data_IF_742799709878
#
_entry.id   IF_742799709878
#
_cell.length_a   1.000
_cell.length_b   1.000
_cell.length_c   1.000
_cell.angle_alpha   90.00
_cell.angle_beta   90.00
_cell.angle_gamma   90.00
#
_symmetry.space_group_name_H-M   'P 1'
#
loop_
_entity.id
_entity.type
_entity.pdbx_description
1 polymer ?
#
# COMPACT_ATOMS: atom_id res chain seq x y z
N UNK A 1 -19.35 66.36 -9.11
CA UNK A 1 -19.63 65.68 -10.56
C UNK A 1 -19.61 64.08 -10.37
N UNK A 2 -20.81 63.20 -10.23
CA UNK A 2 -20.42 62.04 -9.85
C UNK A 2 -19.48 61.25 -10.75
N UNK A 3 -19.24 60.23 -10.54
CA UNK A 3 -18.90 58.93 -11.18
C UNK A 3 -17.87 58.14 -10.70
N UNK A 4 -18.19 56.88 -9.83
CA UNK A 4 -18.30 55.96 -9.99
C UNK A 4 -17.36 54.76 -10.58
N UNK A 5 -16.64 54.10 -9.18
CA UNK A 5 -16.43 52.61 -9.75
C UNK A 5 -15.43 51.91 -10.67
N UNK A 6 -14.13 51.23 -10.34
CA UNK A 6 -14.89 49.94 -9.86
C UNK A 6 -12.77 49.56 -9.01
N UNK A 7 -13.03 48.82 -8.17
CA UNK A 7 -11.99 47.48 -7.60
C UNK A 7 -12.16 46.46 -8.55
N UNK A 8 -10.99 46.54 -8.75
CA UNK A 8 -10.42 45.18 -10.19
C UNK A 8 -9.70 44.24 -8.61
N UNK A 9 -10.54 43.47 -8.16
CA UNK A 9 -10.40 42.20 -7.34
C UNK A 9 -8.72 41.41 -8.30
N UNK A 10 -7.93 41.02 -7.63
CA UNK A 10 -7.21 40.16 -8.28
C UNK A 10 -7.91 38.56 -8.23
N UNK A 11 -8.17 38.17 -9.49
CA UNK A 11 -8.48 36.52 -9.49
C UNK A 11 -7.51 35.84 -9.08
N UNK A 12 -7.80 35.33 -7.84
CA UNK A 12 -6.80 34.00 -7.26
C UNK A 12 -7.58 33.35 -8.14
N UNK A 13 -6.25 32.49 -9.11
CA UNK A 13 -6.81 31.33 -10.59
C UNK A 13 -6.33 29.61 -9.53
N UNK A 14 -7.59 29.93 -9.05
CA UNK A 14 -7.61 28.10 -8.25
C UNK A 14 -7.64 27.35 -9.80
N UNK A 15 -6.62 26.63 -9.80
CA UNK A 15 -5.95 25.68 -10.68
C UNK A 15 -7.16 24.23 -10.17
N UNK A 16 -8.35 24.18 -11.03
CA UNK A 16 -9.05 23.07 -10.49
C UNK A 16 -8.19 22.02 -11.57
N UNK A 17 -7.72 21.46 -9.95
CA UNK A 17 -7.61 19.82 -10.16
C UNK A 17 -8.88 19.19 -10.77
N UNK A 18 -8.13 18.33 -11.73
CA UNK A 18 -8.98 17.20 -11.92
C UNK A 18 -9.68 16.40 -11.37
N UNK A 19 -11.12 16.35 -11.04
CA UNK A 19 -11.78 15.61 -10.00
C UNK A 19 -11.89 14.67 -10.76
N UNK A 20 -10.96 13.54 -10.94
CA UNK A 20 -11.50 12.22 -11.33
C UNK A 20 -12.51 11.87 -10.00
N UNK A 21 -13.50 11.90 -10.40
CA UNK A 21 -14.82 11.76 -9.56
C UNK A 21 -14.75 10.07 -10.22
N UNK A 22 -13.84 9.23 -9.75
CA UNK A 22 -14.66 7.38 -9.23
C UNK A 22 -15.37 7.77 -8.41
N UNK A 23 -16.79 7.77 -8.80
CA UNK A 23 -18.05 7.74 -8.22
C UNK A 23 -17.78 6.01 -7.95
N UNK A 24 -16.63 5.70 -6.96
CA UNK A 24 -17.26 4.59 -6.61
C UNK A 24 -18.41 4.47 -5.84
N UNK A 25 -19.71 3.70 -6.42
CA UNK A 25 -20.62 3.37 -5.37
C UNK A 25 -20.14 3.57 -4.19
N UNK A 26 -20.63 4.33 -3.33
CA UNK A 26 -20.84 4.15 -1.92
C UNK A 26 -21.36 3.02 -1.53
N UNK A 27 -21.11 1.60 -1.32
CA UNK A 27 -21.87 1.00 -0.95
C UNK A 27 -22.26 0.67 0.38
N UNK A 28 -23.50 0.75 0.89
CA UNK A 28 -24.19 1.05 2.02
C UNK A 28 -24.33 0.02 3.13
N UNK A 29 -23.62 0.19 4.28
CA UNK A 29 -23.77 -0.32 5.27
C UNK A 29 -25.25 -1.36 5.07
N UNK A 30 -25.71 -1.96 6.41
CA UNK A 30 -26.77 -2.35 6.83
C UNK A 30 -27.50 -1.20 7.78
N UNK A 31 -28.46 -0.66 7.77
CA UNK A 31 -29.19 0.36 8.73
C UNK A 31 -29.00 -0.19 9.88
N UNK A 32 -29.50 -2.08 10.26
CA UNK A 32 -29.81 -3.07 11.30
C UNK A 32 -28.96 -2.21 11.78
N UNK A 33 -27.32 -2.03 11.75
CA UNK A 33 -26.55 -1.57 12.54
C UNK A 33 -26.26 -0.73 13.80
N UNK A 34 -27.55 0.37 13.32
CA UNK A 34 -28.04 0.82 14.53
C UNK A 34 -29.34 0.53 15.48
N UNK A 35 -29.81 -0.25 15.07
CA UNK A 35 -30.68 -1.55 15.85
C UNK A 35 -29.89 -2.73 15.86
N UNK A 36 -28.74 -2.18 16.48
CA UNK A 36 -28.21 -3.58 16.82
C UNK A 36 -28.58 -4.49 17.58
N UNK A 37 -29.44 -4.34 18.78
CA UNK A 37 -29.85 -5.25 19.66
C UNK A 37 -31.15 -5.90 19.40
N UNK A 38 -31.99 -5.39 18.19
CA UNK A 38 -33.09 -5.59 17.69
C UNK A 38 -32.20 -7.32 16.77
N UNK A 39 -31.40 -7.00 16.09
CA UNK A 39 -30.93 -7.59 15.43
C UNK A 39 -30.34 -8.81 16.08
N UNK A 40 -29.62 -8.86 17.54
CA UNK A 40 -29.02 -10.12 18.11
C UNK A 40 -30.44 -10.68 18.70
N UNK A 41 -31.64 -10.34 19.31
CA UNK A 41 -32.91 -11.04 19.54
C UNK A 41 -33.29 -11.30 18.37
N UNK A 42 -33.25 -10.93 16.79
CA UNK A 42 -33.85 -11.30 15.81
C UNK A 42 -32.65 -12.71 15.24
N UNK A 43 -31.20 -12.90 15.49
CA UNK A 43 -30.58 -13.81 15.25
C UNK A 43 -30.69 -14.78 16.21
N UNK A 44 -30.52 -14.80 17.64
CA UNK A 44 -31.09 -15.45 18.77
C UNK A 44 -32.59 -16.33 18.57
N UNK A 45 -33.19 -15.74 17.55
CA UNK A 45 -34.91 -16.70 17.44
C UNK A 45 -34.56 -17.38 15.84
N UNK A 46 -33.22 -17.07 15.15
CA UNK A 46 -33.01 -17.78 14.19
C UNK A 46 -33.74 -17.25 13.33
N UNK A 47 -34.04 -16.22 13.05
CA UNK A 47 -34.78 -15.56 11.93
C UNK A 47 -34.15 -14.65 10.99
N UNK A 48 -33.30 -14.07 11.78
CA UNK A 48 -32.01 -13.07 11.08
C UNK A 48 -31.69 -13.18 9.66
N UNK A 49 -31.87 -12.06 8.77
CA UNK A 49 -31.15 -12.30 7.32
C UNK A 49 -29.35 -11.73 7.87
N UNK A 50 -28.70 -12.10 7.08
CA UNK A 50 -27.48 -11.92 7.02
C UNK A 50 -27.00 -10.73 7.10
N UNK A 51 -26.23 -9.60 7.69
CA UNK A 51 -25.99 -8.45 7.66
C UNK A 51 -25.06 -7.96 6.73
N UNK A 52 -25.69 -7.13 5.69
CA UNK A 52 -24.84 -6.24 4.69
C UNK A 52 -23.54 -5.29 5.38
N UNK A 53 -22.28 -5.73 5.11
CA UNK A 53 -21.36 -4.56 5.41
C UNK A 53 -20.31 -4.47 4.40
N UNK A 54 -19.82 -3.05 4.64
CA UNK A 54 -18.61 -2.52 4.04
C UNK A 54 -17.61 -3.34 4.47
N UNK A 55 -16.35 -3.72 4.10
CA UNK A 55 -15.10 -3.99 4.91
C UNK A 55 -14.69 -3.31 5.86
N UNK A 56 -14.95 -1.96 5.60
CA UNK A 56 -14.31 -0.71 6.70
C UNK A 56 -15.42 -0.68 7.82
N UNK A 57 -16.75 -1.07 7.74
CA UNK A 57 -17.70 -1.45 8.48
C UNK A 57 -17.49 -2.07 9.90
N UNK A 58 -16.99 -3.45 9.08
CA UNK A 58 -16.73 -4.65 9.48
C UNK A 58 -15.14 -4.56 10.08
N UNK A 59 -14.34 -4.34 10.11
CA UNK A 59 -12.98 -3.41 10.55
C UNK A 59 -13.17 -2.72 12.18
N UNK A 60 -13.87 -1.82 11.84
CA UNK A 60 -14.34 -0.70 12.75
C UNK A 60 -15.51 -1.79 13.99
N UNK A 61 -15.96 -3.02 13.32
CA UNK A 61 -16.82 -3.27 14.85
C UNK A 61 -16.00 -3.67 16.33
N UNK A 62 -16.46 -3.65 17.23
CA UNK A 62 -16.18 -3.88 18.34
C UNK A 62 -15.42 -5.92 18.46
N UNK A 63 -14.77 -6.54 19.24
CA UNK A 63 -14.20 -7.80 18.98
C UNK A 63 -16.00 -8.43 19.59
N UNK A 64 -16.31 -8.07 20.64
CA UNK A 64 -17.62 -8.20 21.13
C UNK A 64 -18.89 -8.53 19.73
N UNK A 65 -18.65 -7.63 19.10
CA UNK A 65 -20.16 -7.24 18.07
C UNK A 65 -19.82 -8.48 16.84
N UNK A 66 -18.52 -8.53 16.56
CA UNK A 66 -18.33 -9.51 15.47
C UNK A 66 -18.20 -11.15 16.19
N UNK A 67 -18.17 -11.22 17.03
CA UNK A 67 -17.99 -12.70 17.61
C UNK A 67 -19.74 -12.40 17.69
N UNK A 68 -20.25 -11.95 18.24
CA UNK A 68 -22.14 -11.95 18.29
C UNK A 68 -22.46 -11.96 16.68
N UNK A 69 -21.95 -11.18 15.60
CA UNK A 69 -22.49 -11.31 14.25
C UNK A 69 -22.05 -12.45 13.53
N UNK A 70 -20.92 -13.16 14.81
CA UNK A 70 -20.50 -14.57 13.61
C UNK A 70 -20.41 -14.34 11.82
N UNK A 71 -20.64 -15.84 11.03
CA UNK A 71 -20.29 -15.85 10.03
C UNK A 71 -22.04 -15.32 8.98
N UNK A 72 -23.14 -14.87 10.05
CA UNK A 72 -24.33 -13.94 9.56
C UNK A 72 -24.32 -12.75 9.12
N UNK A 73 -23.03 -12.77 8.18
CA UNK A 73 -22.59 -11.38 7.62
C UNK A 73 -22.33 -12.00 6.18
N UNK A 74 -22.19 -10.81 5.03
CA UNK A 74 -22.07 -10.68 3.76
C UNK A 74 -20.91 -9.20 3.92
N UNK A 75 -19.76 -9.26 3.30
CA UNK A 75 -18.99 -8.12 2.93
C UNK A 75 -19.42 -7.99 1.84
N UNK A 76 -19.55 -6.72 1.73
CA UNK A 76 -19.44 -6.02 0.29
C UNK A 76 -18.28 -5.36 -0.15
N UNK A 77 -17.48 -5.82 -1.64
CA UNK A 77 -16.53 -5.77 -2.11
C UNK A 77 -16.72 -4.07 -2.34
N UNK A 78 -15.16 -3.89 -3.31
CA UNK A 78 -15.41 -2.63 -3.83
C UNK A 78 -15.87 -2.37 -5.07
N UNK A 79 -16.61 -3.17 -5.34
CA UNK A 79 -17.83 -3.10 -6.74
C UNK A 79 -19.29 -3.62 -5.68
N UNK A 80 -19.42 -3.29 -4.60
CA UNK A 80 -20.74 -3.78 -3.85
C UNK A 80 -21.44 -5.20 -4.02
N UNK A 81 -20.25 -5.81 -4.73
CA UNK A 81 -21.15 -7.28 -4.46
C UNK A 81 -20.98 -8.20 -3.01
N UNK A 82 -22.00 -8.59 -2.67
CA UNK A 82 -21.94 -9.08 -1.06
C UNK A 82 -21.24 -10.84 -1.54
N UNK A 83 -20.26 -10.98 -0.49
CA UNK A 83 -19.34 -12.15 0.09
C UNK A 83 -19.92 -12.82 1.21
N UNK A 84 -20.51 -13.72 0.89
CA UNK A 84 -20.68 -14.54 2.33
C UNK A 84 -19.62 -15.08 3.01
N UNK A 85 -19.51 -14.20 4.31
CA UNK A 85 -18.46 -14.65 5.42
C UNK A 85 -18.89 -16.61 6.05
N UNK A 86 -17.62 -16.80 6.05
CA UNK A 86 -17.69 -18.40 6.48
C UNK A 86 -16.38 -18.71 7.61
N UNK A 87 -16.87 -19.33 8.88
CA UNK A 87 -15.21 -19.48 9.59
C UNK A 87 -14.82 -17.80 9.81
N UNK A 88 -15.31 -16.77 9.88
CA UNK A 88 -15.21 -15.16 10.35
C UNK A 88 -14.03 -15.05 9.35
N UNK A 89 -14.28 -15.15 7.71
CA UNK A 89 -13.08 -15.15 6.99
C UNK A 89 -14.18 -14.83 5.26
N UNK A 90 -13.80 -14.44 4.52
CA UNK A 90 -14.42 -14.25 3.39
C UNK A 90 -13.96 -15.37 2.16
N UNK A 91 -14.16 -15.91 1.50
CA UNK A 91 -13.74 -16.87 0.36
C UNK A 91 -12.42 -16.59 -0.48
N UNK A 92 -12.40 -15.76 -0.76
CA UNK A 92 -11.94 -15.05 -1.40
C UNK A 92 -10.67 -13.42 -0.35
N UNK A 93 -9.78 -13.61 -1.17
CA UNK A 93 -8.91 -12.16 -0.45
C UNK A 93 -9.54 -11.31 -1.12
N UNK A 94 -10.21 -9.98 -0.13
CA UNK A 94 -10.56 -8.91 -0.80
C UNK A 94 -9.50 -7.80 -1.38
N UNK A 95 -9.71 -7.43 -2.06
CA UNK A 95 -8.59 -6.00 -2.47
C UNK A 95 -9.23 -4.70 -2.16
N UNK A 96 -8.26 -3.90 -1.47
CA UNK A 96 -8.53 -2.35 -0.94
C UNK A 96 -6.70 -1.76 -0.80
N UNK A 97 -7.34 -0.36 -0.83
CA UNK A 97 -6.17 0.19 -0.72
C UNK A 97 -5.36 0.06 0.33
N UNK A 98 -3.94 0.12 0.21
CA UNK A 98 -3.15 -0.20 1.29
C UNK A 98 -2.94 0.69 2.41
N UNK A 99 -3.31 1.90 2.46
CA UNK A 99 -3.30 2.87 3.54
C UNK A 99 -4.56 2.24 4.43
N UNK A 100 -5.61 2.24 4.06
CA UNK A 100 -6.47 1.59 4.80
C UNK A 100 -5.86 0.08 5.54
N UNK A 101 -5.54 -0.77 4.94
CA UNK A 101 -4.97 -2.22 5.69
C UNK A 101 -3.79 -1.84 6.35
N UNK A 102 -2.81 -0.96 5.85
CA UNK A 102 -1.76 -0.43 7.12
C UNK A 102 -2.32 0.52 8.50
N UNK A 103 -3.36 1.10 8.28
CA UNK A 103 -3.91 1.98 9.38
C UNK A 103 -4.98 1.09 10.29
N UNK A 104 -5.46 0.25 10.04
CA UNK A 104 -6.61 -1.00 10.40
C UNK A 104 -5.62 -1.82 11.38
N UNK A 105 -4.53 -2.15 9.99
CA UNK A 105 -3.24 -3.32 11.14
C UNK A 105 -2.57 -2.07 12.13
N UNK A 106 -2.24 -1.18 12.07
CA UNK A 106 -1.85 -0.09 12.82
C UNK A 106 -2.32 -0.63 13.87
N UNK A 107 -3.62 -0.05 14.06
CA UNK A 107 -4.78 0.22 14.86
C UNK A 107 -4.31 -1.03 16.07
N UNK A 108 -4.77 -2.06 15.26
CA UNK A 108 -4.88 -3.56 15.94
C UNK A 108 -4.05 -3.64 16.37
N UNK A 109 -2.69 -3.75 15.70
CA UNK A 109 -0.99 -3.91 16.58
C UNK A 109 -0.99 -3.10 18.06
N UNK A 110 -1.65 -1.83 18.21
CA UNK A 110 -1.24 -0.69 18.90
C UNK A 110 -2.38 -1.32 20.13
N UNK A 111 -3.40 -1.83 19.65
CA UNK A 111 -5.01 -2.60 20.65
C UNK A 111 -4.30 -3.99 21.03
N UNK A 112 -3.16 -4.41 20.74
CA UNK A 112 -2.76 -5.89 21.32
C UNK A 112 -4.36 -6.95 20.60
N UNK A 113 -5.20 -6.43 19.61
CA UNK A 113 -5.72 -7.39 19.17
C UNK A 113 -5.37 -8.27 17.83
N UNK A 114 -5.15 -9.13 18.30
CA UNK A 114 -4.48 -10.66 17.49
C UNK A 114 -5.44 -11.46 16.43
N UNK A 115 -6.69 -11.06 16.87
CA UNK A 115 -7.80 -11.52 16.02
C UNK A 115 -7.94 -10.83 15.00
N UNK A 116 -8.04 -9.17 15.18
CA UNK A 116 -8.42 -8.45 13.56
C UNK A 116 -7.17 -8.13 12.81
N UNK A 117 -5.91 -8.42 13.38
CA UNK A 117 -4.41 -8.70 13.01
C UNK A 117 -4.00 -9.33 11.91
N UNK A 118 -4.89 -11.12 12.39
CA UNK A 118 -4.84 -11.87 11.63
C UNK A 118 -5.97 -11.87 10.45
N UNK A 119 -7.43 -10.93 10.92
CA UNK A 119 -8.14 -11.28 9.58
C UNK A 119 -8.03 -10.61 8.80
N UNK A 120 -6.91 -9.32 8.68
CA UNK A 120 -6.17 -8.12 7.97
C UNK A 120 -5.57 -8.88 7.14
N UNK A 121 -5.08 -10.18 7.62
CA UNK A 121 -3.44 -10.41 6.97
C UNK A 121 -3.93 -11.92 6.26
N UNK A 122 -4.76 -12.39 6.23
CA UNK A 122 -5.55 -13.81 5.56
C UNK A 122 -6.99 -12.92 4.84
N UNK A 123 -7.46 -12.61 4.82
CA UNK A 123 -9.04 -11.91 4.65
C UNK A 123 -8.55 -10.73 3.38
N UNK A 124 -7.58 -9.88 3.50
CA UNK A 124 -7.50 -8.88 2.84
C UNK A 124 -6.22 -9.22 1.85
N UNK A 125 -5.85 -8.26 0.86
CA UNK A 125 -4.84 -7.94 -0.09
C UNK A 125 -5.38 -6.21 -0.28
N UNK A 126 -3.49 -6.15 -0.63
CA UNK A 126 -3.09 -4.67 -1.10
C UNK A 126 -3.95 -4.53 -2.76
N UNK A 127 -4.62 -3.19 -2.54
CA UNK A 127 -4.77 -2.73 -4.29
C UNK A 127 -3.68 -3.10 -4.72
N UNK A 128 -3.31 -3.55 -6.21
CA UNK A 128 -1.88 -3.09 -7.34
C UNK A 128 -2.35 -1.39 -7.49
N UNK A 129 -0.89 -1.28 -7.49
CA UNK A 129 -0.40 0.63 -7.35
C UNK A 129 0.09 0.61 -8.21
N UNK A 130 0.17 1.94 -9.11
CA UNK A 130 1.43 2.44 -9.86
C UNK A 130 3.02 2.48 -9.30
N UNK A 131 4.20 2.20 -10.29
CA UNK A 131 5.16 2.65 -9.88
C UNK A 131 5.44 3.39 -9.06
N UNK A 132 4.85 4.77 -9.39
CA UNK A 132 4.86 6.20 -8.84
C UNK A 132 4.34 6.08 -7.45
N UNK A 133 2.95 5.52 -6.93
CA UNK A 133 2.87 5.53 -5.67
C UNK A 133 3.89 3.97 -4.72
N UNK A 134 4.21 3.13 -5.59
CA UNK A 134 5.01 1.92 -4.52
C UNK A 134 6.25 2.64 -4.63
N UNK A 135 6.85 3.46 -5.03
CA UNK A 135 8.26 4.08 -4.77
C UNK A 135 8.20 5.21 -3.53
N UNK A 136 7.48 5.28 -3.28
CA UNK A 136 6.99 6.13 -2.02
C UNK A 136 6.56 5.56 -0.91
N UNK A 137 6.75 4.02 -1.01
CA UNK A 137 6.45 3.19 0.16
C UNK A 137 7.74 2.20 0.87
N UNK A 138 8.69 2.92 -0.04
CA UNK A 138 9.57 3.26 0.45
C UNK A 138 10.49 3.96 1.48
N UNK A 139 9.40 4.78 2.10
CA UNK A 139 9.77 5.61 3.24
C UNK A 139 9.61 4.59 4.47
N UNK A 140 10.55 4.61 5.77
CA UNK A 140 10.52 4.14 6.83
C UNK A 140 9.59 4.56 8.11
N UNK A 141 8.84 3.57 8.78
CA UNK A 141 8.02 3.57 9.35
C UNK A 141 9.11 3.91 10.84
N UNK A 142 8.68 4.87 11.27
CA UNK A 142 8.40 5.74 12.48
C UNK A 142 9.82 5.42 12.96
N UNK A 143 11.30 6.19 12.50
CA UNK A 143 12.39 5.96 12.78
C UNK A 143 12.72 6.18 14.16
N UNK A 144 11.74 6.64 14.99
CA UNK A 144 12.14 6.99 16.27
C UNK A 144 11.31 6.26 16.97
N UNK A 145 10.40 5.14 16.73
CA UNK A 145 9.87 4.29 17.70
C UNK A 145 10.31 2.49 17.28
N UNK A 146 11.61 2.04 18.07
CA UNK A 146 12.05 0.66 17.34
C UNK A 146 10.90 -0.08 18.54
N UNK A 147 9.99 -0.08 18.89
CA UNK A 147 8.93 -0.83 20.04
C UNK A 147 8.08 -1.21 18.71
N UNK A 148 7.56 0.03 18.53
CA UNK A 148 6.72 0.13 17.73
C UNK A 148 6.69 -0.83 16.38
N UNK A 149 7.73 -0.49 16.03
CA UNK A 149 8.17 -0.94 14.77
C UNK A 149 8.60 -2.63 14.55
N UNK A 150 9.16 -2.62 15.80
CA UNK A 150 9.29 -4.47 16.30
C UNK A 150 8.29 -5.54 16.38
N UNK A 151 7.11 -4.66 16.73
CA UNK A 151 5.64 -4.93 17.24
C UNK A 151 5.11 -5.09 15.81
N UNK A 152 4.82 -4.38 15.05
CA UNK A 152 4.41 -4.59 13.57
C UNK A 152 5.18 -5.51 12.69
N UNK A 153 6.65 -5.59 13.10
CA UNK A 153 7.27 -6.83 11.91
C UNK A 153 6.28 -8.31 12.58
N UNK A 154 6.53 -8.36 13.59
CA UNK A 154 6.52 -9.42 14.37
C UNK A 154 4.73 -9.46 13.82
N UNK A 155 4.31 -8.89 14.42
CA UNK A 155 2.59 -9.23 13.89
C UNK A 155 2.42 -9.46 12.50
N UNK A 156 3.13 -9.17 11.71
CA UNK A 156 2.95 -9.15 10.05
C UNK A 156 4.09 -10.75 9.81
N UNK A 157 4.66 -11.05 10.26
CA UNK A 157 5.67 -12.28 10.32
C UNK A 157 6.74 -11.87 9.42
N UNK A 158 7.17 -10.44 9.27
CA UNK A 158 7.72 -9.65 8.63
C UNK A 158 9.43 -9.90 9.37
N UNK A 159 10.69 -9.89 8.80
CA UNK A 159 11.96 -9.56 9.51
C UNK A 159 12.39 -7.81 9.13
N UNK A 160 12.63 -7.90 10.38
CA UNK A 160 13.12 -5.88 10.01
C UNK A 160 14.26 -6.30 9.62
N UNK A 161 14.85 -4.88 8.45
CA UNK A 161 16.31 -4.75 8.04
C UNK A 161 16.75 -3.95 8.67
N UNK A 162 18.61 -4.52 9.08
CA UNK A 162 19.34 -3.62 9.74
C UNK A 162 20.24 -2.84 8.69
N UNK A 163 20.83 -1.58 9.07
CA UNK A 163 21.03 -0.51 8.36
C UNK A 163 22.35 -0.97 8.09
N UNK A 164 23.37 -0.86 7.10
CA UNK A 164 24.88 -0.76 6.93
C UNK A 164 25.19 0.37 7.45
N UNK A 165 26.06 0.81 8.90
CA UNK A 165 26.48 1.28 9.63
C UNK A 165 27.23 1.21 10.28
N UNK A 166 27.55 2.09 11.75
CA UNK A 166 28.36 1.80 12.24
C UNK A 166 27.79 1.52 14.08
N UNK A 167 26.43 2.02 13.57
CA UNK A 167 25.90 1.53 15.00
C UNK A 167 24.92 0.23 14.07
N UNK A 168 24.15 -0.46 15.23
CA UNK A 168 22.97 -1.44 14.81
C UNK A 168 21.73 -0.72 14.64
N UNK A 169 21.51 -0.08 13.67
CA UNK A 169 20.18 0.62 13.35
C UNK A 169 19.38 -0.13 12.32
N UNK A 170 18.25 -0.31 13.32
CA UNK A 170 17.16 -0.93 12.38
C UNK A 170 16.13 -0.04 12.02
N UNK A 171 15.37 -0.39 10.69
CA UNK A 171 13.87 0.01 10.02
C UNK A 171 13.26 -1.27 9.21
N UNK A 172 12.38 -0.90 9.05
CA UNK A 172 11.25 -1.30 8.26
C UNK A 172 10.21 0.05 7.42
N UNK A 173 10.12 -0.83 6.04
CA UNK A 173 9.85 0.44 5.20
C UNK A 173 8.11 -0.25 4.68
N UNK A 174 7.24 1.14 4.49
CA UNK A 174 5.94 0.58 4.21
C UNK A 174 5.29 -0.28 3.51
N UNK A 175 6.58 -0.32 1.82
CA UNK A 175 6.83 -1.33 1.18
C UNK A 175 6.45 -3.05 1.95
N UNK A 176 7.67 -2.87 2.93
CA UNK A 176 7.57 -4.87 3.45
C UNK A 176 6.46 -5.00 4.08
N UNK A 177 5.47 -4.13 4.00
CA UNK A 177 3.96 -4.41 4.54
C UNK A 177 3.12 -4.17 3.67
N UNK A 178 3.31 -3.38 2.28
CA UNK A 178 2.38 -3.96 1.36
C UNK A 178 2.72 -5.10 0.59
N UNK A 179 3.97 -5.51 0.47
CA UNK A 179 4.40 -7.19 -0.35
C UNK A 179 3.90 -7.78 1.07
N UNK A 180 3.66 -7.88 1.89
CA UNK A 180 3.63 -8.72 3.37
C UNK A 180 1.48 -8.87 3.07
N UNK A 181 0.81 -8.01 2.69
CA UNK A 181 -0.55 -7.99 2.35
C UNK A 181 -0.84 -8.89 0.80
N UNK A 182 0.29 -8.84 -0.14
CA UNK A 182 0.20 -8.91 -1.70
C UNK A 182 0.06 -8.28 -2.46
N UNK A 183 0.55 -6.98 -1.85
CA UNK A 183 0.39 -6.14 -2.93
C UNK A 183 1.39 -6.03 -3.95
N UNK A 184 1.02 -5.26 -5.34
CA UNK A 184 1.52 -5.89 -6.52
C UNK A 184 1.51 -4.68 -6.83
N UNK A 185 3.07 -4.27 -8.12
CA UNK A 185 3.71 -3.13 -8.27
C UNK A 185 3.23 -3.35 -10.36
N UNK A 186 2.11 -2.48 -11.09
CA UNK A 186 2.57 -2.52 -12.68
C UNK A 186 2.71 -1.19 -13.06
N UNK A 187 3.71 -1.67 -14.08
CA UNK A 187 3.73 -0.15 -15.38
C UNK A 187 2.68 -0.01 -16.13
N UNK A 188 2.62 0.71 -17.04
CA UNK A 188 1.94 0.94 -18.02
C UNK A 188 2.34 0.16 -18.95
N UNK A 189 2.81 -1.00 -19.10
CA UNK A 189 3.59 -1.40 -20.02
C UNK A 189 3.88 -3.29 -19.47
N UNK A 190 2.94 -3.58 -18.54
CA UNK A 190 3.09 -4.90 -17.56
C UNK A 190 4.44 -4.55 -16.42
N UNK A 191 4.91 -5.51 -16.29
CA UNK A 191 5.64 -5.14 -14.70
C UNK A 191 6.99 -3.96 -14.59
N UNK A 192 6.14 -3.37 -13.45
CA UNK A 192 7.56 -2.16 -13.24
C UNK A 192 8.68 -2.37 -13.10
N UNK A 193 9.79 -1.88 -13.76
CA UNK A 193 11.22 -1.75 -13.62
C UNK A 193 11.81 -0.63 -12.85
N UNK A 194 12.69 -1.46 -11.54
CA UNK A 194 13.39 -0.71 -10.73
C UNK A 194 14.92 -0.80 -10.68
N UNK A 195 15.23 0.45 -10.52
CA UNK A 195 16.73 0.34 -10.50
C UNK A 195 17.33 1.01 -9.44
N UNK A 196 18.41 0.65 -8.86
CA UNK A 196 19.22 1.28 -7.28
C UNK A 196 20.68 0.67 -8.14
N UNK A 197 21.40 1.74 -7.55
CA UNK A 197 22.89 1.79 -7.81
C UNK A 197 23.75 2.07 -6.44
N UNK A 198 24.82 2.86 -6.47
CA UNK A 198 25.66 3.45 -5.68
C UNK A 198 24.62 4.58 -4.66
N UNK A 199 24.15 5.94 -5.37
CA UNK A 199 23.46 6.15 -4.39
C UNK A 199 22.41 6.09 -3.70
N UNK A 200 21.70 6.11 -2.01
CA UNK A 200 20.57 5.73 -2.08
C UNK A 200 19.16 6.12 -2.14
N UNK A 201 19.11 5.71 -3.51
CA UNK A 201 17.97 6.07 -4.08
C UNK A 201 17.67 4.95 -5.15
N UNK A 202 16.40 4.87 -5.34
CA UNK A 202 15.91 4.18 -6.21
C UNK A 202 15.01 4.84 -7.52
N UNK A 203 14.78 4.25 -8.41
CA UNK A 203 14.38 4.84 -10.11
C UNK A 203 13.25 4.27 -10.46
N UNK A 204 11.61 4.42 -10.73
CA UNK A 204 11.31 3.58 -11.44
C UNK A 204 11.52 3.84 -12.95
N UNK A 205 11.77 3.07 -13.79
CA UNK A 205 12.79 3.32 -15.24
C UNK A 205 11.21 3.85 -16.00
N UNK A 206 10.20 3.13 -15.98
CA UNK A 206 8.68 3.60 -16.53
C UNK A 206 8.37 5.17 -16.69
N UNK A 207 7.91 5.18 -15.34
CA UNK A 207 7.38 6.78 -15.05
C UNK A 207 9.00 7.45 -14.58
N UNK A 208 9.92 7.55 -15.01
CA UNK A 208 10.80 8.35 -14.54
C UNK A 208 10.73 9.02 -13.20
N UNK A 209 10.84 8.07 -12.55
CA UNK A 209 10.81 8.88 -10.85
C UNK A 209 11.65 8.12 -9.88
N UNK A 210 12.89 9.14 -9.45
CA UNK A 210 13.64 9.15 -8.42
C UNK A 210 13.64 9.03 -7.13
N UNK A 211 13.16 8.58 -6.16
CA UNK A 211 13.38 8.75 -4.58
C UNK A 211 14.19 8.81 -3.95
N UNK A 212 15.06 9.24 -3.40
CA UNK A 212 15.84 9.48 -2.32
C UNK A 212 15.58 8.62 -1.06
N UNK A 213 16.23 7.39 -0.70
CA UNK A 213 16.06 6.28 0.82
C UNK A 213 15.75 7.87 1.87
N UNK A 214 15.21 7.52 2.93
CA UNK A 214 14.85 8.41 4.38
C UNK A 214 16.41 8.16 4.33
N UNK A 215 16.66 9.56 5.24
CA UNK A 215 17.97 9.05 6.41
C UNK A 215 17.51 8.44 7.72
N UNK A 216 18.53 7.30 7.68
CA UNK A 216 18.11 6.58 9.48
C UNK A 216 19.18 7.49 10.41
N UNK A 217 18.55 7.20 11.47
CA UNK A 217 18.90 7.46 12.72
C UNK A 217 20.43 6.95 12.78
N UNK A 218 21.58 7.25 13.70
CA UNK A 218 22.78 6.98 13.73
C UNK A 218 23.76 7.68 12.50
N UNK A 219 25.28 7.19 12.97
CA UNK A 219 25.95 8.00 11.79
C UNK A 219 26.43 7.41 10.73
N UNK A 220 25.84 8.00 9.54
CA UNK A 220 25.82 7.23 8.55
C UNK A 220 25.42 6.10 8.14
N UNK A 221 24.20 5.94 8.64
CA UNK A 221 23.39 4.95 8.76
C UNK A 221 22.46 5.39 7.65
N UNK A 222 22.22 3.95 6.75
CA UNK A 222 21.31 4.09 5.42
C UNK A 222 20.72 2.61 5.05
N UNK A 223 19.34 2.84 4.08
CA UNK A 223 18.73 2.07 3.63
C UNK A 223 19.84 1.12 2.85
N UNK A 224 19.23 -0.32 3.03
CA UNK A 224 19.92 -0.98 2.31
C UNK A 224 19.34 -1.04 0.55
N UNK A 225 20.30 -0.96 -0.36
CA UNK A 225 19.93 -1.25 -1.83
C UNK A 225 19.08 -2.82 -2.36
N UNK A 226 19.89 -3.68 -1.70
CA UNK A 226 19.72 -5.04 -1.72
C UNK A 226 18.09 -4.73 -1.48
N UNK A 227 17.94 -4.58 -0.01
CA UNK A 227 16.50 -4.85 0.61
C UNK A 227 15.39 -3.99 -0.38
N UNK A 228 15.73 -2.74 -0.63
CA UNK A 228 14.77 -2.43 -1.39
C UNK A 228 14.40 -3.15 -2.97
N UNK A 229 15.72 -3.58 -3.01
CA UNK A 229 15.58 -4.29 -4.78
C UNK A 229 14.64 -5.46 -4.76
N UNK A 230 15.06 -6.37 -3.28
CA UNK A 230 14.46 -7.07 -2.80
C UNK A 230 12.86 -7.11 -2.64
N UNK A 231 12.81 -6.15 -1.68
CA UNK A 231 11.40 -5.58 -1.72
C UNK A 231 10.40 -5.60 -3.28
N UNK A 232 11.25 -4.80 -3.48
CA UNK A 232 10.49 -4.69 -5.41
C UNK A 232 10.08 -5.75 -5.77
N UNK A 233 11.14 -6.82 -5.87
CA UNK A 233 10.87 -8.00 -6.70
C UNK A 233 10.04 -8.58 -5.80
N UNK A 234 9.93 -8.53 -4.89
CA UNK A 234 8.69 -9.52 -4.05
C UNK A 234 7.39 -9.02 -4.22
N UNK A 235 6.75 -7.44 -4.65
CA UNK A 235 6.35 -6.78 -5.32
C UNK A 235 6.20 -7.15 -6.68
N UNK A 236 6.25 -8.01 -7.79
CA UNK A 236 6.38 -8.61 -8.83
C UNK A 236 7.17 -7.47 -9.75
N UNK A 237 7.98 -6.47 -9.08
CA UNK A 237 8.67 -5.70 -10.80
C UNK A 237 9.66 -6.74 -10.93
N UNK A 238 10.28 -6.31 -11.69
CA UNK A 238 11.71 -6.34 -12.40
C UNK A 238 12.54 -5.57 -12.00
N UNK A 239 13.60 -5.76 -11.30
CA UNK A 239 14.83 -5.16 -10.05
C UNK A 239 15.94 -5.35 -10.85
N UNK A 240 16.40 -4.07 -10.99
CA UNK A 240 18.17 -4.42 -11.45
C UNK A 240 18.86 -3.49 -10.85
N UNK A 241 20.34 -4.07 -10.33
CA UNK A 241 21.23 -3.89 -9.21
C UNK A 241 22.54 -2.85 -9.84
N UNK A 242 22.62 -1.90 -10.42
CA UNK A 242 23.33 -1.12 -11.73
C UNK A 242 25.22 -1.09 -10.51
N UNK A 243 25.06 -1.24 -9.19
CA UNK A 243 26.30 -1.89 -8.63
C UNK A 243 27.09 -0.43 -8.46
N UNK A 244 28.12 0.16 -8.81
CA UNK A 244 28.95 1.25 -8.34
C UNK A 244 28.23 2.47 -9.25
N UNK A 245 27.52 2.12 -9.78
CA UNK A 245 26.97 3.31 -11.14
C UNK A 245 26.52 4.31 -9.83
N UNK A 246 27.20 5.49 -10.49
CA UNK A 246 26.43 6.83 -9.42
C UNK A 246 24.99 7.07 -10.06
N UNK A 247 24.66 6.86 -11.08
CA UNK A 247 23.78 7.26 -12.21
C UNK A 247 22.56 6.78 -12.27
N UNK A 248 22.14 6.47 -11.15
CA UNK A 248 20.88 5.91 -10.45
C UNK A 248 19.40 6.52 -11.14
N UNK A 249 19.95 7.87 -10.87
CA UNK A 249 19.00 9.03 -11.23
C UNK A 249 18.98 9.33 -13.07
N UNK A 250 17.65 10.10 -13.30
CA UNK A 250 17.34 9.75 -14.97
C UNK A 250 17.96 11.33 -15.67
N UNK A 251 18.97 12.56 -14.86
CA UNK A 251 19.25 13.60 -15.50
C UNK A 251 19.83 14.07 -16.35
N UNK A 252 20.18 12.60 -17.22
CA UNK A 252 20.74 12.39 -18.73
C UNK A 252 19.93 11.71 -19.47
N UNK A 253 19.39 11.97 -20.96
CA UNK A 253 18.89 11.49 -21.59
C UNK A 253 19.45 10.33 -22.24
N UNK A 254 20.20 9.72 -21.78
CA UNK A 254 21.11 8.75 -21.69
C UNK A 254 21.41 7.99 -20.68
N UNK A 255 20.43 7.30 -19.48
CA UNK A 255 20.67 6.58 -18.29
C UNK A 255 20.84 5.31 -19.43
N UNK A 256 21.93 4.61 -18.30
CA UNK A 256 22.45 2.95 -19.17
C UNK A 256 21.88 1.63 -18.93
N UNK A 257 20.81 2.43 -18.02
CA UNK A 257 19.40 1.57 -18.20
C UNK A 257 17.90 1.87 -19.28
N UNK A 258 18.15 2.91 -19.61
CA UNK A 258 16.56 3.79 -20.59
C UNK A 258 16.70 2.90 -21.99
N UNK A 259 18.08 2.88 -22.28
CA UNK A 259 17.72 2.01 -23.62
C UNK A 259 17.69 0.47 -23.78
N UNK A 260 17.99 -0.40 -22.75
CA UNK A 260 17.73 -1.66 -22.25
C UNK A 260 16.23 -1.71 -22.30
N UNK A 261 15.53 -0.80 -21.07
CA UNK A 261 14.31 -0.74 -21.18
C UNK A 261 13.46 -1.06 -22.35
N UNK A 262 13.55 0.64 -23.65
CA UNK A 262 12.98 0.57 -24.74
C UNK A 262 13.29 -0.59 -25.63
N UNK A 263 14.40 -1.28 -25.70
CA UNK A 263 14.69 -2.73 -26.27
C UNK A 263 13.80 -3.49 -25.84
N UNK A 264 13.62 -3.54 -24.75
CA UNK A 264 12.37 -4.55 -23.76
C UNK A 264 11.09 -4.01 -24.26
N UNK A 265 11.36 -2.93 -24.24
CA UNK A 265 9.13 -2.32 -24.98
C UNK A 265 8.93 -3.06 -26.43
N UNK A 266 9.89 -2.49 -27.17
CA UNK A 266 10.10 -3.09 -28.36
C UNK A 266 9.90 -4.46 -28.42
N UNK A 267 10.30 -5.29 -28.00
CA UNK A 267 10.18 -7.05 -28.13
C UNK A 267 8.64 -7.16 -27.70
N UNK A 268 7.29 -6.39 -27.31
CA UNK A 268 6.65 -6.43 -26.41
C UNK A 268 6.59 -6.85 -25.00
N UNK A 269 7.39 -6.32 -24.24
CA UNK A 269 7.08 -6.61 -23.01
C UNK A 269 7.14 -7.47 -21.86
N UNK A 270 8.47 -8.89 -22.56
CA UNK A 270 7.96 -10.26 -22.06
C UNK A 270 8.12 -10.18 -20.56
N UNK A 271 7.49 -11.06 -20.08
CA UNK A 271 7.58 -11.48 -18.55
C UNK A 271 8.77 -11.60 -18.00
N UNK A 272 9.73 -12.21 -18.80
CA UNK A 272 11.27 -12.71 -18.41
C UNK A 272 11.82 -11.94 -18.14
N UNK A 273 12.57 -12.27 -17.15
CA UNK A 273 13.19 -10.91 -16.30
C UNK A 273 14.58 -11.06 -17.27
N UNK A 274 15.57 -10.09 -17.61
CA UNK A 274 16.55 -10.30 -18.20
C UNK A 274 17.55 -10.35 -17.43
N UNK A 275 18.75 -11.26 -17.82
CA UNK A 275 19.46 -11.41 -16.56
C UNK A 275 20.70 -10.75 -16.07
N UNK A 276 20.84 -9.69 -17.17
CA UNK A 276 21.15 -8.33 -16.60
C UNK A 276 20.40 -6.73 -17.14
N UNK A 277 21.19 -5.65 -17.10
CA UNK A 277 20.84 -4.49 -18.02
C UNK A 277 21.91 -4.33 -19.35
N UNK A 278 22.78 -5.23 -18.91
CA UNK A 278 23.78 -5.14 -19.99
C UNK A 278 24.17 -6.23 -20.92
N UNK A 279 23.03 -7.24 -21.11
CA UNK A 279 22.99 -8.40 -21.88
C UNK A 279 21.55 -7.81 -22.94
#
# INVERSE_FOLDING_TARGET
>A
MYLKTLFAAGAISLFSLPTSAFAQAACQDDERLYSFADYIEERQAGTSEPLQLTVATFLNLTPRAREVIGDNLRLLDSECRPMQVSQGEPPFRIEMPFSTLYMGFYDAVLRGDERTQQILLNSFRAEPVDPMEFISYFTVIDSGNEELMERLARSAGINIHTASCNDETKYLHFADLYVRFGGNVYGEHGKAWFVSGKQPEVTSVGDNFTQRFSSLTGRNCRVSKNTVLSTAEAAGAITFNIGNSITDHWQYKSSAYTEPYQKWLEQGAPDAVPASLFD
#
